data_IF_546276186657
#
_entry.id   IF_546276186657
#
_cell.length_a   1.000
_cell.length_b   1.000
_cell.length_c   1.000
_cell.angle_alpha   90.00
_cell.angle_beta   90.00
_cell.angle_gamma   90.00
#
_symmetry.space_group_name_H-M   'P 1'
#
loop_
_entity.id
_entity.type
_entity.pdbx_description
1 polymer ?
#
# COMPACT_ATOMS: atom_id res chain seq x y z
N UNK A 1 14.99 13.60 15.13
CA UNK A 1 14.39 13.77 13.47
C UNK A 1 13.20 13.72 13.29
N UNK A 2 12.74 14.95 12.39
CA UNK A 2 11.34 14.92 12.01
C UNK A 2 10.75 13.59 10.95
N UNK A 3 9.78 13.38 11.78
CA UNK A 3 9.04 12.35 11.12
C UNK A 3 8.64 13.19 9.60
N UNK A 4 8.69 12.14 8.46
CA UNK A 4 8.13 12.50 7.12
C UNK A 4 6.59 12.98 7.21
N UNK A 5 5.90 13.00 6.68
CA UNK A 5 4.48 13.37 6.37
C UNK A 5 3.74 12.06 5.74
N UNK A 6 4.47 11.29 5.22
CA UNK A 6 3.82 9.78 4.56
C UNK A 6 4.06 8.82 6.09
N UNK A 7 5.20 9.86 6.28
CA UNK A 7 5.24 8.22 8.37
C UNK A 7 4.18 8.91 9.19
N UNK A 8 3.82 10.50 9.00
CA UNK A 8 2.66 10.65 10.41
C UNK A 8 1.30 10.07 9.50
N UNK A 9 1.17 10.56 8.33
CA UNK A 9 -0.30 9.75 7.93
C UNK A 9 -0.13 8.30 8.30
N UNK A 10 0.80 7.65 7.78
CA UNK A 10 0.82 6.14 7.63
C UNK A 10 0.31 5.94 9.48
N UNK A 11 0.64 6.29 10.03
CA UNK A 11 1.28 5.92 11.61
C UNK A 11 -0.62 5.85 11.94
N UNK A 12 -0.82 7.11 11.66
CA UNK A 12 -2.42 7.46 11.89
C UNK A 12 -3.52 6.52 11.06
N UNK A 13 -3.37 6.10 9.77
CA UNK A 13 -3.85 5.34 9.46
C UNK A 13 -4.16 3.78 9.64
N UNK A 14 -2.96 3.56 10.38
CA UNK A 14 -2.94 2.27 10.96
C UNK A 14 -3.36 2.01 12.44
N UNK A 15 -2.87 2.95 12.87
CA UNK A 15 -2.91 3.08 14.68
C UNK A 15 -4.69 3.39 14.92
N UNK A 16 -5.21 4.62 14.12
CA UNK A 16 -6.48 5.07 14.61
C UNK A 16 -7.52 4.99 13.60
N UNK A 17 -7.13 5.08 12.49
CA UNK A 17 -8.38 5.17 11.57
C UNK A 17 -8.80 3.63 10.69
N UNK A 18 -7.87 2.95 10.72
CA UNK A 18 -8.01 1.37 10.16
C UNK A 18 -8.98 0.81 11.74
N UNK A 19 -8.44 0.82 12.59
CA UNK A 19 -9.21 0.28 13.89
C UNK A 19 -10.72 0.98 13.94
N UNK A 20 -10.82 2.13 14.27
CA UNK A 20 -12.02 2.63 14.12
C UNK A 20 -12.94 3.28 13.77
N UNK A 21 -12.33 3.55 12.37
CA UNK A 21 -13.41 4.01 11.30
C UNK A 21 -14.33 2.36 10.43
N UNK A 22 -13.23 1.59 10.03
CA UNK A 22 -13.86 0.47 9.44
C UNK A 22 -13.78 -0.54 10.36
N UNK A 23 -13.91 -0.27 11.44
CA UNK A 23 -14.01 -1.86 12.09
C UNK A 23 -13.07 -3.25 11.88
N UNK A 24 -12.31 -2.87 11.78
CA UNK A 24 -11.63 -3.73 10.78
C UNK A 24 -11.22 -4.68 11.84
N UNK A 25 -11.07 -6.23 11.62
CA UNK A 25 -10.58 -7.34 12.56
C UNK A 25 -9.09 -6.73 12.83
N UNK A 26 -8.74 -7.46 13.64
CA UNK A 26 -7.47 -7.66 14.28
C UNK A 26 -6.37 -8.79 12.97
N UNK A 27 -6.81 -9.83 12.50
CA UNK A 27 -6.19 -9.95 11.04
C UNK A 27 -5.88 -9.11 9.72
N UNK A 28 -6.88 -8.36 9.89
CA UNK A 28 -7.05 -6.97 8.67
C UNK A 28 -5.45 -6.41 9.15
N UNK A 29 -5.87 -5.61 10.68
CA UNK A 29 -4.93 -4.92 10.86
C UNK A 29 -3.60 -5.19 10.57
N UNK A 30 -3.39 -6.54 10.99
CA UNK A 30 -1.93 -7.02 10.86
C UNK A 30 -1.79 -7.10 8.95
N UNK A 31 -2.02 -7.45 8.57
CA UNK A 31 -2.12 -7.92 6.98
C UNK A 31 -1.99 -6.40 6.60
N UNK A 32 -2.63 -5.31 7.01
CA UNK A 32 -2.17 -3.93 6.70
C UNK A 32 -0.96 -3.89 7.12
N UNK A 33 -0.57 -3.71 8.01
CA UNK A 33 0.82 -3.17 8.44
C UNK A 33 1.94 -4.34 7.89
N UNK A 34 1.91 -5.43 7.82
CA UNK A 34 2.67 -5.96 6.85
C UNK A 34 3.04 -5.80 5.57
N UNK A 35 1.87 -5.23 5.12
CA UNK A 35 2.14 -5.00 3.73
C UNK A 35 2.61 -3.26 3.54
N UNK A 36 2.72 -3.08 4.40
CA UNK A 36 3.23 -1.28 4.56
C UNK A 36 4.79 -1.51 5.07
N UNK A 37 5.07 -2.55 6.09
CA UNK A 37 6.53 -3.59 6.27
C UNK A 37 7.36 -3.72 5.11
N UNK A 38 6.50 -4.16 4.48
CA UNK A 38 6.80 -4.78 3.08
C UNK A 38 7.64 -3.48 2.08
N UNK A 39 6.34 -2.88 2.22
CA UNK A 39 6.76 -1.48 1.17
C UNK A 39 8.06 -0.58 1.60
N UNK A 40 8.15 -0.59 3.19
CA UNK A 40 9.13 0.38 3.62
C UNK A 40 10.29 -0.35 3.41
N UNK A 41 10.42 -1.41 2.97
CA UNK A 41 11.36 -2.50 3.14
C UNK A 41 12.31 -2.19 1.51
N UNK A 42 11.18 -2.50 0.40
CA UNK A 42 11.23 -2.28 -0.43
C UNK A 42 12.04 -0.87 -1.00
N UNK A 43 11.65 -0.10 -0.28
CA UNK A 43 12.02 1.56 -0.92
C UNK A 43 13.35 1.88 -0.34
N UNK A 44 13.59 1.20 1.03
CA UNK A 44 14.98 1.21 1.59
C UNK A 44 16.04 0.32 0.72
N UNK A 45 15.65 -0.62 0.30
CA UNK A 45 16.81 -1.44 -0.15
C UNK A 45 16.55 -1.22 -2.02
N UNK A 46 15.34 -0.85 -2.34
CA UNK A 46 15.38 -1.25 -3.98
C UNK A 46 15.40 0.57 -4.46
N UNK A 47 15.32 1.55 -3.65
CA UNK A 47 15.10 2.87 -3.99
C UNK A 47 15.81 3.92 -3.34
N UNK A 48 16.39 3.21 -2.52
CA UNK A 48 17.64 3.95 -1.64
C UNK A 48 16.54 5.01 -1.20
N UNK A 49 15.28 4.62 -0.43
CA UNK A 49 14.64 5.67 0.51
C UNK A 49 14.74 5.32 1.77
N UNK A 50 15.75 5.75 2.80
CA UNK A 50 15.15 5.62 4.19
C UNK A 50 13.85 5.82 4.82
N UNK A 51 13.33 5.33 5.77
CA UNK A 51 12.03 5.87 6.27
C UNK A 51 12.16 7.39 6.19
N UNK A 52 13.42 8.19 6.72
CA UNK A 52 13.67 9.54 6.68
C UNK A 52 13.02 9.90 5.96
N UNK A 53 13.49 9.49 5.06
CA UNK A 53 13.84 10.55 3.38
C UNK A 53 12.19 10.11 2.51
N UNK A 54 11.37 8.90 2.53
CA UNK A 54 10.55 8.67 2.18
C UNK A 54 8.96 9.80 2.71
N UNK A 55 8.81 10.22 1.32
CA UNK A 55 8.01 11.59 1.92
C UNK A 55 6.49 10.80 0.30
N UNK A 56 5.52 11.44 0.85
CA UNK A 56 4.12 11.08 0.46
C UNK A 56 3.93 11.61 -1.44
N UNK A 57 5.20 12.65 -1.87
CA UNK A 57 5.26 12.92 -2.65
C UNK A 57 6.16 12.07 -3.56
N UNK A 58 6.75 11.13 -2.79
CA UNK A 58 7.84 10.06 -3.67
C UNK A 58 6.92 8.87 -3.92
N UNK A 59 5.82 8.52 -2.89
CA UNK A 59 5.22 7.30 -2.86
C UNK A 59 4.40 7.30 -4.16
N UNK A 60 4.40 7.24 -5.71
CA UNK A 60 4.12 7.71 -6.61
C UNK A 60 3.43 6.52 -7.06
N UNK A 61 2.61 6.43 -8.00
CA UNK A 61 2.35 5.13 -9.19
C UNK A 61 3.13 4.22 -9.55
N UNK A 62 4.20 4.83 -10.31
CA UNK A 62 5.51 4.23 -10.62
C UNK A 62 6.10 3.56 -9.72
N UNK A 63 6.51 3.90 -8.31
CA UNK A 63 6.98 3.42 -6.90
C UNK A 63 6.56 2.22 -6.81
N UNK A 64 4.77 2.31 -6.49
CA UNK A 64 3.93 1.18 -6.61
C UNK A 64 4.09 -0.01 -7.31
N UNK A 65 4.15 0.57 -8.44
CA UNK A 65 3.99 -0.27 -9.65
C UNK A 65 5.76 -1.14 -9.76
N UNK A 66 6.38 -0.21 -9.02
CA UNK A 66 7.61 -1.23 -8.90
C UNK A 66 7.93 -2.22 -8.14
N UNK A 67 7.50 -1.62 -6.55
CA UNK A 67 7.10 -2.47 -5.64
C UNK A 67 6.66 -3.66 -5.68
N UNK A 68 5.24 -3.66 -6.34
CA UNK A 68 4.72 -4.94 -7.07
C UNK A 68 5.08 -6.34 -7.89
N UNK A 69 5.72 -5.54 -8.51
CA UNK A 69 6.94 -5.99 -9.63
C UNK A 69 7.94 -7.12 -8.97
N UNK A 70 8.30 -6.15 -7.77
CA UNK A 70 9.53 -6.43 -7.29
C UNK A 70 9.14 -8.04 -6.20
N UNK A 71 7.73 -7.63 -5.65
CA UNK A 71 6.60 -8.56 -4.59
C UNK A 71 6.83 -9.64 -5.70
N UNK A 72 6.38 -10.03 -6.71
CA UNK A 72 6.49 -11.08 -8.04
C UNK A 72 7.86 -11.70 -8.01
N UNK A 73 8.53 -10.97 -8.69
CA UNK A 73 9.89 -11.49 -9.16
C UNK A 73 11.02 -11.70 -7.84
N UNK A 74 11.00 -11.19 -6.96
CA UNK A 74 11.84 -11.54 -5.85
C UNK A 74 11.44 -11.77 -4.84
N UNK A 75 10.41 -12.24 -4.45
CA UNK A 75 9.73 -12.71 -3.52
C UNK A 75 8.71 -14.23 -3.60
N UNK A 76 8.37 -13.68 -4.96
CA UNK A 76 7.75 -14.84 -5.72
C UNK A 76 6.47 -14.81 -5.40
N UNK A 77 6.04 -13.74 -5.06
CA UNK A 77 4.59 -13.70 -4.62
C UNK A 77 3.12 -13.92 -5.58
N UNK A 78 1.88 -14.74 -5.29
CA UNK A 78 1.65 -14.79 -6.29
C UNK A 78 0.69 -13.76 -6.48
N UNK A 79 -0.19 -13.61 -7.63
CA UNK A 79 -1.49 -12.57 -7.63
C UNK A 79 -2.28 -12.26 -6.41
N UNK A 80 -2.30 -13.46 -5.90
CA UNK A 80 -3.92 -12.88 -4.74
C UNK A 80 -2.97 -12.54 -3.68
N UNK A 81 -1.61 -12.79 -3.14
CA UNK A 81 -0.57 -11.97 -2.49
C UNK A 81 -0.32 -10.81 -2.85
N UNK A 82 0.15 -10.41 -4.26
CA UNK A 82 0.20 -9.00 -5.08
C UNK A 82 -0.95 -8.38 -4.44
N UNK A 83 -2.07 -8.87 -4.64
CA UNK A 83 -3.41 -8.05 -4.74
C UNK A 83 -3.67 -7.65 -3.60
N UNK A 84 -3.32 -8.65 -2.51
CA UNK A 84 -3.74 -8.12 -1.04
C UNK A 84 -2.54 -7.19 -1.00
N UNK A 85 -1.96 -6.96 -1.07
CA UNK A 85 -0.61 -5.79 -0.66
C UNK A 85 -0.90 -4.61 -1.20
N UNK A 86 -1.85 -4.66 -2.42
CA UNK A 86 -2.07 -3.31 -3.66
C UNK A 86 -3.34 -2.73 -2.59
N UNK A 87 -4.13 -3.67 -2.09
CA UNK A 87 -5.38 -3.54 -1.92
C UNK A 87 -5.36 -2.64 -0.05
N UNK A 88 -4.53 -2.69 0.85
CA UNK A 88 -3.78 -2.15 1.59
C UNK A 88 -3.46 -0.95 1.44
N UNK A 89 -2.39 -0.99 -0.03
CA UNK A 89 -2.07 0.80 -0.46
C UNK A 89 -3.36 1.40 -0.70
N UNK A 90 -4.23 0.65 -1.54
CA UNK A 90 -5.40 1.60 -2.21
C UNK A 90 -6.17 2.18 -1.12
N UNK A 91 -6.26 1.44 0.13
CA UNK A 91 -7.07 1.79 1.11
C UNK A 91 -6.45 2.95 1.80
N UNK A 92 -5.33 2.93 2.06
CA UNK A 92 -4.36 4.02 2.72
C UNK A 92 -4.51 5.38 1.87
N UNK A 93 -4.57 5.20 0.20
CA UNK A 93 -4.44 6.38 -0.86
C UNK A 93 -6.15 6.78 -0.77
N UNK A 94 -6.55 6.07 -0.29
CA UNK A 94 -8.23 6.51 -0.33
C UNK A 94 -8.43 7.46 0.82
N UNK A 95 -7.83 7.11 1.85
CA UNK A 95 -7.76 7.61 3.44
C UNK A 95 -7.00 8.93 2.79
N UNK A 96 -6.10 9.02 2.30
CA UNK A 96 -5.12 10.21 2.21
C UNK A 96 -5.69 10.95 1.40
N UNK A 97 -6.21 10.88 0.28
CA UNK A 97 -6.97 11.71 -0.66
C UNK A 97 -8.36 12.35 0.13
N UNK A 98 -8.71 12.05 1.23
CA UNK A 98 -9.87 12.76 2.18
C UNK A 98 -9.02 13.55 2.97
N UNK A 99 -7.90 13.39 3.90
CA UNK A 99 -7.28 14.05 4.74
C UNK A 99 -5.80 15.19 4.29
N UNK A 100 -5.76 14.82 2.92
CA UNK A 100 -4.52 15.89 2.50
C UNK A 100 -5.30 16.19 1.08
N UNK A 101 -6.33 16.62 0.42
CA UNK A 101 -6.61 17.07 -0.56
C UNK A 101 -5.66 17.62 -2.32
N UNK A 102 -4.56 18.05 -1.22
CA UNK A 102 -3.51 18.25 -2.57
C UNK A 102 -2.39 17.16 -2.70
N UNK A 103 -3.17 16.26 -2.35
CA UNK A 103 -2.47 14.92 -3.37
C UNK A 103 -3.16 13.79 -3.86
N UNK A 104 -4.67 14.66 -4.42
CA UNK A 104 -5.63 13.70 -4.97
C UNK A 104 -5.31 13.70 -6.18
N UNK A 105 -4.72 13.96 -7.60
CA UNK A 105 -4.30 13.44 -8.68
C UNK A 105 -3.01 12.37 -8.09
N UNK A 106 -2.35 12.60 -7.35
CA UNK A 106 -1.41 11.65 -6.87
C UNK A 106 -1.75 10.22 -6.26
N UNK A 107 -3.15 10.38 -5.67
CA UNK A 107 -4.09 9.44 -5.01
C UNK A 107 -4.65 8.46 -5.95
N UNK A 108 -5.38 9.34 -6.96
CA UNK A 108 -5.91 9.30 -7.94
C UNK A 108 -5.76 7.57 -8.91
N UNK A 109 -3.83 8.99 -9.46
CA UNK A 109 -2.96 7.61 -10.24
C UNK A 109 -3.02 6.27 -9.36
N UNK A 110 -2.42 6.02 -8.29
CA UNK A 110 -2.21 4.91 -7.42
C UNK A 110 -3.65 4.14 -7.54
N UNK A 111 -4.46 4.68 -7.65
CA UNK A 111 -5.98 4.07 -7.28
C UNK A 111 -6.08 3.39 -8.43
N UNK A 112 -5.52 4.25 -9.37
CA UNK A 112 -5.75 3.60 -10.68
C UNK A 112 -4.92 2.18 -11.45
N UNK A 113 -4.00 1.66 -10.48
CA UNK A 113 -3.26 0.24 -10.40
C UNK A 113 -4.32 -0.79 -10.29
N UNK A 114 -4.29 -1.70 -11.67
CA UNK A 114 -5.24 -2.60 -11.90
C UNK A 114 -4.67 -3.91 -10.67
N UNK A 115 -5.78 -4.55 -10.10
CA UNK A 115 -5.38 -5.52 -9.70
C UNK A 115 -5.37 -6.84 -10.60
N UNK A 116 -4.25 -7.86 -10.63
CA UNK A 116 -4.00 -8.86 -11.34
C UNK A 116 -5.53 -9.78 -11.30
N UNK A 117 -5.25 -10.55 -12.77
CA UNK A 117 -6.58 -11.41 -12.05
C UNK A 117 -6.13 -12.87 -11.59
N UNK A 118 -5.76 -13.01 -10.21
CA UNK A 118 -5.97 -13.81 -9.86
C UNK A 118 -6.68 -15.86 -10.14
N UNK A 119 -5.44 -16.52 -10.40
CA UNK A 119 -6.11 -18.39 -10.63
C UNK A 119 -6.96 -18.84 -9.43
N UNK A 120 -8.23 -18.60 -10.42
CA UNK A 120 -8.89 -19.24 -9.96
C UNK A 120 -9.71 -20.56 -10.42
N UNK A 121 -10.44 -21.35 -9.60
CA UNK A 121 -10.67 -22.84 -10.14
C UNK A 121 -11.58 -22.25 -10.99
N UNK A 122 -11.93 -22.96 -12.08
CA UNK A 122 -12.68 -22.86 -13.04
C UNK A 122 -13.90 -23.33 -12.59
N UNK A 123 -15.06 -22.64 -12.80
CA UNK A 123 -15.66 -22.69 -11.98
C UNK A 123 -17.31 -22.11 -12.87
N UNK A 124 -17.04 -22.39 -12.21
CA UNK A 124 -18.24 -22.29 -12.41
C UNK A 124 -18.57 -22.14 -11.82
N UNK A 125 -19.17 -21.58 -12.25
CA UNK A 125 -20.07 -21.52 -12.15
C UNK A 125 -21.47 -21.55 -12.55
N UNK A 126 -21.57 -21.63 -13.17
CA UNK A 126 -22.46 -20.98 -13.15
C UNK A 126 -22.43 -20.94 -13.70
#
# INVERSE_FOLDING_TARGET
MKETDFARYLTHFLSVYLPGQVGSKRNTQLAYRDSFSLLLKYCRDQENLSPEKLTIAKVDKELVVRFLQWLEDERNCKASTRNQRLAAIHSFFSFLMVEEPQYIQQCQQVLSIPMKKADKPPLMYL
#
